data_IF_457467268705
#
_entry.id   IF_457467268705
#
_cell.length_a   1.000
_cell.length_b   1.000
_cell.length_c   1.000
_cell.angle_alpha   90.00
_cell.angle_beta   90.00
_cell.angle_gamma   90.00
#
_symmetry.space_group_name_H-M   'P 1'
#
loop_
_entity.id
_entity.type
_entity.pdbx_description
1 polymer ?
#
# COMPACT_ATOMS: atom_id res chain seq x y z
N UNK A 1 -8.72 -25.37 -26.70
CA UNK A 1 -9.02 -23.51 -26.42
C UNK A 1 -10.67 -23.60 -25.69
N UNK A 2 -10.69 -23.47 -24.30
CA UNK A 2 -12.14 -23.02 -23.72
C UNK A 2 -12.49 -21.96 -23.92
N UNK A 3 -13.57 -22.05 -24.66
CA UNK A 3 -14.46 -20.58 -24.85
C UNK A 3 -15.22 -20.24 -23.59
N UNK A 4 -14.85 -19.30 -22.88
CA UNK A 4 -15.27 -18.16 -21.63
C UNK A 4 -16.78 -18.42 -21.86
N UNK A 5 -17.49 -19.22 -21.30
CA UNK A 5 -19.34 -18.33 -21.81
C UNK A 5 -19.74 -17.63 -20.43
N UNK A 6 -20.58 -17.04 -20.73
CA UNK A 6 -21.15 -15.56 -20.01
C UNK A 6 -21.48 -16.31 -19.16
N UNK A 7 -22.05 -17.30 -18.79
CA UNK A 7 -22.36 -18.54 -17.31
C UNK A 7 -21.32 -18.39 -16.80
N UNK A 8 -19.90 -18.44 -17.13
CA UNK A 8 -18.75 -18.57 -16.03
C UNK A 8 -18.59 -17.28 -15.71
N UNK A 9 -19.32 -16.05 -16.17
CA UNK A 9 -18.97 -14.90 -15.41
C UNK A 9 -19.93 -14.52 -14.22
N UNK A 10 -20.89 -15.86 -14.05
CA UNK A 10 -21.91 -15.23 -12.87
C UNK A 10 -21.95 -15.59 -11.71
N UNK A 11 -22.04 -15.36 -10.57
CA UNK A 11 -22.25 -15.79 -9.37
C UNK A 11 -22.96 -16.89 -8.79
N UNK A 12 -22.41 -17.84 -8.41
CA UNK A 12 -23.34 -19.37 -8.47
C UNK A 12 -24.25 -18.98 -7.08
N UNK A 13 -24.36 -18.12 -6.55
CA UNK A 13 -25.24 -17.75 -4.79
C UNK A 13 -26.23 -17.00 -5.41
N UNK A 14 -26.24 -16.00 -6.56
CA UNK A 14 -27.15 -14.91 -6.86
C UNK A 14 -27.62 -14.97 -8.33
N UNK A 15 -26.95 -15.71 -8.97
CA UNK A 15 -26.98 -16.31 -10.36
C UNK A 15 -26.90 -14.67 -11.41
N UNK A 16 -26.21 -13.83 -10.82
CA UNK A 16 -26.18 -12.74 -11.34
C UNK A 16 -24.51 -12.61 -12.21
N UNK A 17 -24.05 -11.50 -13.20
CA UNK A 17 -23.19 -11.12 -13.50
C UNK A 17 -21.94 -10.69 -12.14
N UNK A 18 -20.74 -10.84 -12.01
CA UNK A 18 -20.17 -10.61 -10.76
C UNK A 18 -19.91 -8.74 -11.00
N UNK A 19 -20.41 -8.54 -9.87
CA UNK A 19 -20.21 -6.94 -9.85
C UNK A 19 -19.01 -7.08 -8.85
N UNK A 20 -18.80 -8.16 -7.65
CA UNK A 20 -17.57 -7.40 -7.05
C UNK A 20 -17.05 -8.94 -6.41
N UNK A 21 -16.45 -9.25 -7.56
CA UNK A 21 -15.89 -10.67 -7.35
C UNK A 21 -14.84 -11.10 -6.80
N UNK A 22 -15.18 -11.92 -5.37
CA UNK A 22 -13.89 -12.11 -5.07
C UNK A 22 -13.90 -13.36 -4.60
N UNK A 23 -12.51 -14.44 -4.36
CA UNK A 23 -12.05 -15.69 -4.70
C UNK A 23 -11.67 -16.26 -4.07
N UNK A 24 -12.28 -17.08 -3.06
CA UNK A 24 -11.98 -18.10 -2.04
C UNK A 24 -10.50 -19.10 -2.50
N UNK A 25 -9.71 -19.55 -1.18
CA UNK A 25 -8.63 -19.67 -1.28
C UNK A 25 -8.96 -21.58 -2.53
N UNK A 26 -9.96 -22.07 -2.22
CA UNK A 26 -10.46 -23.38 -2.98
C UNK A 26 -10.12 -22.60 -4.53
N UNK A 27 -9.83 -21.26 -5.23
CA UNK A 27 -10.12 -20.93 -6.46
C UNK A 27 -11.62 -20.40 -7.15
N UNK A 28 -12.59 -20.81 -6.11
CA UNK A 28 -14.04 -20.91 -6.44
C UNK A 28 -14.07 -18.92 -6.56
N UNK A 29 -15.15 -18.04 -7.35
CA UNK A 29 -15.22 -16.57 -7.41
C UNK A 29 -16.65 -16.24 -6.84
N UNK A 30 -16.88 -15.58 -6.25
CA UNK A 30 -18.36 -15.35 -6.03
C UNK A 30 -18.41 -13.71 -5.82
N UNK A 31 -19.51 -13.01 -5.71
CA UNK A 31 -19.90 -11.66 -5.76
C UNK A 31 -19.54 -11.88 -3.86
N UNK A 32 -19.02 -10.70 -3.36
CA UNK A 32 -18.61 -10.19 -2.02
C UNK A 32 -19.86 -10.11 -1.48
N UNK A 33 -21.03 -9.58 -1.34
CA UNK A 33 -22.19 -9.79 -0.39
C UNK A 33 -22.65 -10.90 -0.12
N UNK A 34 -22.70 -11.97 -1.27
CA UNK A 34 -22.95 -13.54 -1.62
C UNK A 34 -22.02 -13.75 -0.55
N UNK A 35 -20.70 -13.66 -0.53
CA UNK A 35 -19.83 -14.60 0.56
C UNK A 35 -20.02 -13.98 1.94
N UNK A 36 -20.56 -12.66 2.34
CA UNK A 36 -20.54 -11.88 3.51
C UNK A 36 -21.50 -12.67 4.16
N UNK A 37 -22.64 -13.02 3.38
CA UNK A 37 -23.94 -13.63 4.15
C UNK A 37 -23.48 -15.34 4.29
N UNK A 38 -22.42 -15.85 3.72
CA UNK A 38 -22.14 -17.25 3.80
C UNK A 38 -20.28 -17.54 4.71
N UNK A 39 -20.47 -15.98 5.61
CA UNK A 39 -19.44 -16.18 6.46
C UNK A 39 -19.49 -17.38 7.50
N UNK A 40 -18.45 -18.32 8.18
CA UNK A 40 -18.41 -19.49 8.95
C UNK A 40 -18.96 -20.72 7.92
N UNK A 41 -19.56 -20.32 6.87
CA UNK A 41 -20.06 -21.46 6.06
C UNK A 41 -19.23 -22.36 4.77
N UNK A 42 -18.69 -23.50 4.53
CA UNK A 42 -18.25 -24.03 3.42
C UNK A 42 -18.12 -23.45 2.23
N UNK A 43 -17.35 -23.39 1.08
CA UNK A 43 -17.57 -22.92 -0.15
C UNK A 43 -18.68 -23.82 -0.80
N UNK A 44 -20.00 -23.01 -1.28
CA UNK A 44 -21.09 -23.83 -2.08
C UNK A 44 -20.89 -24.48 -3.52
N UNK A 45 -19.64 -24.60 -3.78
CA UNK A 45 -18.89 -25.69 -5.20
C UNK A 45 -18.44 -26.65 -4.71
N UNK A 46 -17.12 -26.55 -4.13
CA UNK A 46 -16.05 -27.39 -3.82
C UNK A 46 -16.43 -27.95 -2.34
N UNK A 47 -17.34 -27.17 -1.17
CA UNK A 47 -17.50 -27.83 0.07
C UNK A 47 -15.79 -28.40 1.17
N UNK A 48 -14.72 -27.45 0.13
CA UNK A 48 -13.43 -27.71 1.35
C UNK A 48 -12.91 -26.40 1.77
N UNK A 49 -13.00 -25.24 1.28
CA UNK A 49 -12.68 -23.51 1.69
C UNK A 49 -13.74 -23.48 2.75
N UNK A 50 -13.36 -22.76 4.32
CA UNK A 50 -14.07 -22.14 4.68
C UNK A 50 -14.24 -20.24 4.33
N UNK A 51 -15.08 -20.33 4.47
CA UNK A 51 -15.50 -18.39 3.86
C UNK A 51 -15.29 -17.66 5.27
N UNK A 52 -13.93 -17.07 5.42
CA UNK A 52 -13.68 -15.92 6.65
C UNK A 52 -14.36 -14.71 6.57
N UNK A 53 -14.23 -14.54 7.65
CA UNK A 53 -14.79 -12.92 7.86
C UNK A 53 -14.42 -11.85 7.13
N UNK A 54 -13.06 -12.31 6.76
CA UNK A 54 -11.94 -11.02 6.05
C UNK A 54 -12.78 -11.04 4.94
N UNK A 55 -13.22 -11.57 4.50
CA UNK A 55 -13.22 -11.94 3.12
C UNK A 55 -14.49 -10.31 2.55
N UNK A 56 -15.41 -10.01 3.62
CA UNK A 56 -15.95 -8.80 3.69
C UNK A 56 -15.20 -7.18 3.49
N UNK A 57 -14.17 -7.43 3.71
CA UNK A 57 -13.00 -6.82 3.74
C UNK A 57 -12.11 -6.93 2.26
N UNK A 58 -11.75 -8.00 1.94
CA UNK A 58 -10.91 -8.41 0.48
C UNK A 58 -11.22 -7.33 -0.94
N UNK A 59 -10.05 -6.74 -1.18
CA UNK A 59 -10.38 -6.19 -2.36
C UNK A 59 -11.09 -6.92 -3.14
N UNK A 60 -12.08 -6.58 -4.51
CA UNK A 60 -12.08 -7.00 -5.71
C UNK A 60 -11.66 -7.57 -6.90
N UNK A 61 -11.42 -9.02 -7.36
CA UNK A 61 -10.27 -9.22 -8.43
C UNK A 61 -11.00 -8.55 -9.68
N UNK A 62 -10.31 -7.49 -9.88
CA UNK A 62 -10.26 -6.57 -11.08
C UNK A 62 -9.90 -6.96 -12.30
N UNK A 63 -9.52 -7.68 -12.38
CA UNK A 63 -9.15 -8.76 -13.31
C UNK A 63 -10.44 -9.87 -14.07
N UNK A 64 -11.23 -10.56 -13.02
CA UNK A 64 -12.78 -10.50 -13.64
C UNK A 64 -13.35 -10.07 -14.03
N UNK A 65 -13.72 -8.66 -13.26
CA UNK A 65 -14.46 -7.65 -13.12
C UNK A 65 -14.32 -7.14 -14.64
N UNK A 66 -13.02 -6.70 -15.11
CA UNK A 66 -12.87 -6.31 -16.18
C UNK A 66 -13.60 -7.41 -17.59
N UNK A 67 -13.88 -8.50 -17.42
CA UNK A 67 -13.88 -9.74 -18.23
C UNK A 67 -15.16 -9.53 -18.28
N UNK A 68 -15.78 -9.61 -17.02
CA UNK A 68 -17.56 -9.46 -16.74
C UNK A 68 -17.95 -8.43 -17.67
N UNK A 69 -17.23 -7.07 -17.50
CA UNK A 69 -17.92 -5.81 -18.29
C UNK A 69 -17.39 -5.42 -19.87
N UNK A 70 -16.42 -6.61 -19.97
CA UNK A 70 -16.29 -6.41 -21.42
C UNK A 70 -17.25 -7.26 -22.25
N UNK A 71 -17.61 -8.55 -21.59
CA UNK A 71 -18.10 -9.55 -22.04
C UNK A 71 -19.56 -8.64 -22.23
N UNK A 72 -20.40 -8.05 -21.00
CA UNK A 72 -21.61 -7.77 -20.66
C UNK A 72 -21.66 -6.51 -21.27
N UNK A 73 -21.20 -5.93 -22.12
CA UNK A 73 -21.28 -4.16 -22.39
C UNK A 73 -22.99 -3.69 -22.60
N UNK A 74 -23.75 -4.73 -23.36
CA UNK A 74 -25.29 -4.19 -23.20
C UNK A 74 -25.74 -4.13 -21.59
N UNK A 75 -24.98 -4.87 -20.47
CA UNK A 75 -25.96 -4.32 -19.14
C UNK A 75 -24.57 -3.86 -18.28
N UNK A 76 -23.85 -3.51 -18.57
CA UNK A 76 -22.29 -2.88 -18.08
C UNK A 76 -22.86 -2.08 -16.74
N UNK A 77 -23.50 -1.01 -17.69
CA UNK A 77 -24.39 -0.22 -16.67
C UNK A 77 -24.86 -0.55 -15.25
N UNK A 78 -25.33 -1.38 -15.65
CA UNK A 78 -26.10 -2.25 -13.84
C UNK A 78 -25.23 -2.81 -13.28
N UNK A 79 -24.45 -3.35 -13.67
CA UNK A 79 -22.95 -4.00 -13.52
C UNK A 79 -22.38 -3.26 -12.25
N UNK A 80 -22.05 -2.28 -13.20
CA UNK A 80 -21.11 -0.90 -12.72
C UNK A 80 -22.22 -0.33 -11.50
N UNK A 81 -23.09 -0.16 -11.62
CA UNK A 81 -24.15 0.76 -10.31
C UNK A 81 -23.97 -0.56 -8.96
N UNK A 82 -24.08 -1.86 -9.42
CA UNK A 82 -23.99 -3.25 -8.31
C UNK A 82 -22.70 -2.44 -7.89
N UNK A 83 -21.77 -2.50 -8.32
CA UNK A 83 -20.00 -2.53 -8.15
C UNK A 83 -20.51 -1.27 -7.11
N UNK A 84 -20.73 0.19 -7.79
CA UNK A 84 -20.39 0.65 -6.46
C UNK A 84 -20.76 0.90 -5.53
N UNK A 85 -22.66 0.27 -4.99
CA UNK A 85 -22.82 -0.16 -4.11
C UNK A 85 -22.20 -1.12 -3.22
N UNK A 86 -21.69 -2.37 -4.08
CA UNK A 86 -20.98 -3.32 -3.15
C UNK A 86 -19.53 -2.52 -2.32
N UNK A 87 -18.77 -1.73 -3.41
CA UNK A 87 -17.51 -1.26 -2.89
C UNK A 87 -17.61 -0.14 -1.98
N UNK A 88 -19.35 0.85 -1.59
CA UNK A 88 -19.50 1.82 -0.88
C UNK A 88 -19.93 0.70 0.65
N UNK A 89 -20.16 -0.50 0.41
CA UNK A 89 -20.56 -1.29 1.65
C UNK A 89 -18.89 -2.17 2.42
N UNK A 90 -18.43 -2.32 1.43
CA UNK A 90 -16.92 -2.64 1.88
C UNK A 90 -16.39 -1.57 2.47
N UNK A 91 -16.26 -0.42 2.34
CA UNK A 91 -15.81 0.73 2.21
C UNK A 91 -16.39 1.31 3.78
N UNK A 92 -17.37 1.10 4.15
CA UNK A 92 -17.85 1.06 5.60
C UNK A 92 -18.06 0.04 6.22
N UNK A 93 -17.68 -0.98 6.18
CA UNK A 93 -17.51 -2.26 6.64
C UNK A 93 -15.77 -2.01 7.32
N UNK A 94 -14.56 -1.30 6.25
CA UNK A 94 -13.28 -0.96 6.54
C UNK A 94 -13.34 0.08 7.56
N UNK A 95 -14.41 1.00 7.72
CA UNK A 95 -14.26 1.72 8.14
C UNK A 95 -14.44 1.64 9.99
N UNK A 96 -15.01 0.81 9.77
CA UNK A 96 -16.02 -0.16 11.16
C UNK A 96 -15.31 -1.09 11.49
N UNK A 97 -14.13 -1.74 10.49
CA UNK A 97 -13.33 -2.82 11.47
C UNK A 97 -12.68 -2.31 12.46
N UNK A 98 -12.58 -3.13 13.82
CA UNK A 98 -11.69 -2.27 14.59
C UNK A 98 -9.99 -2.29 13.91
N UNK A 99 -9.75 -0.69 14.15
CA UNK A 99 -8.38 -0.41 14.21
C UNK A 99 -7.94 -1.92 14.91
N UNK A 100 -6.71 -2.77 14.12
CA UNK A 100 -5.98 -3.58 15.07
C UNK A 100 -5.64 -2.87 16.18
N UNK A 101 -5.85 -3.28 17.06
CA UNK A 101 -5.14 -2.68 18.46
C UNK A 101 -3.90 -2.75 18.13
N UNK A 102 -2.62 -1.67 17.48
CA UNK A 102 -1.17 -2.26 17.45
C UNK A 102 -1.22 -3.02 19.08
N UNK A 103 -0.60 -3.62 19.06
CA UNK A 103 -0.21 -4.54 20.15
C UNK A 103 0.83 -3.43 20.08
N UNK A 104 0.29 -2.61 21.27
CA UNK A 104 1.47 -1.85 22.12
C UNK A 104 2.06 -3.12 23.03
N UNK A 105 2.91 -4.07 22.35
CA UNK A 105 4.24 -4.68 22.79
C UNK A 105 4.64 -3.00 23.48
N UNK A 106 4.61 -2.88 24.55
CA UNK A 106 5.37 -1.85 25.34
C UNK A 106 6.77 -2.35 24.95
N UNK A 107 7.99 -2.60 24.40
CA UNK A 107 8.96 -2.69 24.21
C UNK A 107 8.80 -1.52 25.31
N UNK A 108 9.45 -1.46 26.84
CA UNK A 108 9.97 -0.60 27.62
C UNK A 108 11.21 -0.59 27.12
N UNK A 109 11.23 0.28 26.39
CA UNK A 109 12.40 1.11 25.88
C UNK A 109 12.96 1.35 27.74
N UNK A 110 14.13 0.91 27.48
CA UNK A 110 15.03 1.41 28.81
C UNK A 110 15.29 3.63 28.76
N UNK A 111 14.95 4.01 29.22
CA UNK A 111 15.02 5.54 29.35
C UNK A 111 16.28 5.50 29.43
N UNK A 112 16.97 5.56 28.48
CA UNK A 112 18.15 6.49 27.91
C UNK A 112 18.38 7.99 27.70
N UNK A 113 18.88 8.66 28.50
CA UNK A 113 18.28 10.15 28.65
C UNK A 113 20.21 10.00 27.60
N UNK A 114 19.95 10.26 26.24
CA UNK A 114 21.10 10.70 25.41
C UNK A 114 21.15 12.11 25.27
N UNK A 115 22.03 13.13 25.40
CA UNK A 115 21.88 14.36 24.98
C UNK A 115 22.21 14.56 23.73
N UNK A 116 20.96 14.77 22.97
CA UNK A 116 21.47 14.85 21.43
C UNK A 116 22.15 15.90 21.21
N UNK A 117 22.66 16.78 21.94
CA UNK A 117 23.86 17.61 21.13
C UNK A 117 24.87 16.89 20.78
N UNK A 118 25.67 15.71 21.32
CA UNK A 118 26.78 15.09 20.85
C UNK A 118 26.79 14.17 19.64
N UNK A 119 25.45 13.31 19.78
CA UNK A 119 25.63 12.09 19.00
C UNK A 119 25.68 12.99 17.54
N UNK A 120 24.48 13.50 17.13
CA UNK A 120 24.51 14.48 15.85
C UNK A 120 25.56 14.83 15.17
N UNK A 121 26.35 15.67 15.78
CA UNK A 121 27.72 15.68 15.40
C UNK A 121 28.79 14.68 14.69
N UNK A 122 28.89 13.39 15.38
CA UNK A 122 29.59 12.67 15.05
C UNK A 122 28.86 11.49 14.29
N UNK A 123 27.70 11.12 14.12
CA UNK A 123 27.09 10.72 12.86
C UNK A 123 26.97 10.81 11.80
N UNK A 124 26.86 12.15 11.07
CA UNK A 124 27.33 13.19 9.78
C UNK A 124 28.32 12.77 9.78
N UNK A 125 29.62 12.74 10.22
CA UNK A 125 30.77 12.23 9.48
C UNK A 125 31.15 10.91 9.33
N UNK A 126 30.47 9.96 9.34
CA UNK A 126 30.34 8.74 9.95
C UNK A 126 29.33 7.93 8.39
N UNK A 127 28.30 8.81 8.17
CA UNK A 127 27.47 7.98 7.11
C UNK A 127 28.08 8.19 5.55
N UNK A 128 27.98 6.98 5.41
CA UNK A 128 28.86 6.69 3.44
C UNK A 128 28.24 7.60 2.99
N UNK A 129 28.29 8.24 2.14
CA UNK A 129 27.57 8.88 1.19
C UNK A 129 27.26 8.45 -0.07
N UNK A 130 28.17 7.55 0.03
CA UNK A 130 28.80 6.26 -1.07
C UNK A 130 27.06 5.52 -1.69
N UNK A 131 26.28 5.27 -0.49
CA UNK A 131 24.93 4.60 -0.64
C UNK A 131 24.06 5.11 -1.23
N UNK A 132 23.85 6.83 -1.32
CA UNK A 132 22.80 7.84 -1.76
C UNK A 132 23.46 7.65 -3.11
N UNK A 133 24.55 7.89 -3.65
CA UNK A 133 25.06 7.92 -5.05
C UNK A 133 25.82 6.55 -5.66
N UNK A 134 24.71 5.36 -5.64
CA UNK A 134 24.68 4.25 -5.92
C UNK A 134 25.98 3.45 -6.59
N UNK A 135 26.66 2.33 -7.31
CA UNK A 135 27.53 2.64 -7.92
C UNK A 135 26.94 2.01 -9.54
N UNK A 136 27.57 2.58 -10.29
CA UNK A 136 27.37 2.01 -11.78
C UNK A 136 26.84 0.64 -11.72
N UNK A 137 25.70 0.66 -12.73
CA UNK A 137 25.36 -0.87 -13.15
C UNK A 137 24.36 -0.49 -14.38
N UNK A 138 24.74 -0.55 -15.42
CA UNK A 138 23.70 -0.74 -16.79
C UNK A 138 24.03 1.25 -17.43
N UNK A 139 24.29 1.40 -18.45
CA UNK A 139 24.76 2.26 -19.06
C UNK A 139 23.26 2.94 -20.41
N UNK A 140 23.31 4.10 -19.89
CA UNK A 140 22.95 5.18 -21.44
C UNK A 140 23.04 6.41 -20.62
N UNK A 141 23.22 7.28 -21.66
CA UNK A 141 24.60 8.40 -21.87
C UNK A 141 23.48 9.85 -21.16
N UNK A 142 24.35 10.67 -21.26
CA UNK A 142 24.17 12.03 -21.06
C UNK A 142 24.11 12.66 -19.44
N UNK A 143 25.45 13.05 -18.78
CA UNK A 143 25.94 13.94 -17.75
C UNK A 143 25.34 15.48 -18.20
N UNK A 144 24.71 15.86 -17.09
CA UNK A 144 24.45 17.18 -17.25
C UNK A 144 25.04 17.52 -15.67
N UNK A 145 26.23 18.43 -15.71
CA UNK A 145 27.06 19.06 -14.84
C UNK A 145 26.33 19.63 -13.55
N UNK A 146 25.03 19.84 -14.08
CA UNK A 146 24.30 21.26 -12.85
C UNK A 146 23.68 20.54 -11.86
N UNK A 147 23.92 18.82 -11.59
CA UNK A 147 23.55 18.48 -10.39
C UNK A 147 25.00 18.26 -9.20
N UNK A 148 25.95 18.39 -10.06
CA UNK A 148 27.03 18.77 -8.83
C UNK A 148 26.95 19.96 -8.35
N UNK A 149 27.30 20.95 -8.96
CA UNK A 149 27.30 22.46 -8.17
C UNK A 149 26.49 22.51 -7.06
N UNK A 150 24.59 22.05 -7.33
CA UNK A 150 23.90 22.37 -6.41
C UNK A 150 24.26 21.43 -4.63
N UNK A 151 25.04 20.47 -5.39
CA UNK A 151 25.71 19.70 -3.86
C UNK A 151 26.88 20.20 -2.77
N UNK A 152 27.42 21.29 -3.30
CA UNK A 152 28.55 21.70 -3.33
C UNK A 152 28.39 23.04 -2.40
N UNK A 153 27.57 23.89 -3.50
CA UNK A 153 26.95 25.38 -2.70
C UNK A 153 25.87 25.01 -1.20
N UNK A 154 25.55 23.84 -0.70
CA UNK A 154 24.53 23.36 0.08
C UNK A 154 25.78 23.41 1.37
N UNK A 155 26.73 22.47 0.92
CA UNK A 155 27.97 22.35 2.28
C UNK A 155 28.51 23.46 2.72
N UNK A 156 28.93 24.45 1.33
CA UNK A 156 29.32 25.39 1.55
C UNK A 156 28.54 26.66 2.79
N UNK A 157 27.16 26.34 2.43
CA UNK A 157 26.18 27.01 3.05
C UNK A 157 26.31 26.61 4.40
N UNK A 158 26.29 25.38 5.19
CA UNK A 158 26.14 24.70 6.26
C UNK A 158 27.73 24.85 7.11
N UNK A 159 28.61 25.03 6.18
CA UNK A 159 29.69 25.47 7.02
C UNK A 159 29.93 26.96 7.51
N UNK A 160 29.74 27.66 6.23
CA UNK A 160 29.46 29.09 6.83
C UNK A 160 28.60 29.48 8.18
N UNK A 161 26.90 29.18 7.33
CA UNK A 161 26.55 29.58 9.10
C UNK A 161 26.98 29.05 10.58
N UNK A 162 27.75 27.46 10.26
CA UNK A 162 28.57 27.25 11.68
C UNK A 162 29.23 28.07 12.09
N UNK A 163 30.56 28.71 10.99
CA UNK A 163 31.36 29.32 11.74
C UNK A 163 30.67 31.09 12.06
N UNK A 164 29.67 31.34 11.26
CA UNK A 164 28.99 32.48 12.07
C UNK A 164 28.69 32.85 13.22
N UNK A 165 27.50 31.34 13.59
CA UNK A 165 27.58 30.64 14.61
C UNK A 165 28.83 30.91 15.61
N UNK A 166 29.19 30.59 15.53
CA UNK A 166 30.38 30.06 16.37
C UNK A 166 30.92 32.03 16.75
N UNK A 167 31.69 32.40 15.36
CA UNK A 167 31.80 33.89 15.78
C UNK A 167 31.13 34.89 16.29
N UNK A 168 29.54 34.66 16.67
CA UNK A 168 28.72 35.44 17.23
C UNK A 168 29.01 34.79 18.48
N UNK A 169 28.90 33.59 18.79
CA UNK A 169 28.99 33.13 20.57
C UNK A 169 30.23 33.67 20.99
N UNK A 170 31.54 33.56 20.44
CA UNK A 170 32.64 33.89 20.53
C UNK A 170 32.59 35.65 21.11
N UNK A 171 32.43 36.87 20.10
CA UNK A 171 31.89 37.67 20.35
C UNK A 171 30.95 38.48 21.25
N UNK A 172 29.83 37.67 22.01
CA UNK A 172 28.95 37.62 23.05
C UNK A 172 29.64 37.55 24.68
N UNK A 173 30.14 36.59 24.41
CA UNK A 173 31.01 36.39 25.45
C UNK A 173 32.17 37.20 26.06
N UNK A 174 32.21 38.03 25.03
CA UNK A 174 33.58 39.10 26.03
C UNK A 174 32.85 40.06 26.21
#
# INVERSE_FOLDING_TARGET
MGSLAAEDLTCAVCLEPFASPVSLYCGHTFDRECLVELVDSPCPICRQSLVLANVALQPKNALIQQVVIAFHSAGSAAILTREIEHEQLRLARVAMAPKSVARSATRRMPEVSVSWGSVVFFQAMSFPWDAIFGPAGLQEEEETPESCALSWSIVFMFACCFVLSQMVTYVLDF
#
